data_IF_510047136893
#
_entry.id   IF_510047136893
#
_cell.length_a   1.000
_cell.length_b   1.000
_cell.length_c   1.000
_cell.angle_alpha   90.00
_cell.angle_beta   90.00
_cell.angle_gamma   90.00
#
_symmetry.space_group_name_H-M   'P 1'
#
loop_
_entity.id
_entity.type
_entity.pdbx_description
1 polymer ?
#
# COMPACT_ATOMS: atom_id res chain seq x y z
N UNK A 1 13.89 -30.46 -6.81
CA UNK A 1 15.23 -29.37 -5.99
C UNK A 1 14.43 -28.47 -4.84
N UNK A 2 14.56 -28.97 -3.70
CA UNK A 2 14.03 -28.04 -2.81
C UNK A 2 14.42 -26.14 -3.08
N UNK A 3 14.05 -26.07 -3.43
CA UNK A 3 14.54 -24.05 -2.95
C UNK A 3 14.66 -23.70 -1.55
N UNK A 4 16.24 -23.27 -1.60
CA UNK A 4 16.25 -22.78 -0.36
C UNK A 4 15.60 -21.56 0.42
N UNK A 5 15.54 -21.81 1.74
CA UNK A 5 14.77 -20.83 2.51
C UNK A 5 15.28 -19.48 2.35
N UNK A 6 16.30 -19.16 2.36
CA UNK A 6 16.81 -17.98 1.56
C UNK A 6 16.16 -17.37 -0.13
N UNK A 7 16.25 -18.62 -1.05
CA UNK A 7 15.94 -18.07 -2.16
C UNK A 7 14.06 -17.87 -2.18
N UNK A 8 13.32 -18.49 -1.29
CA UNK A 8 12.15 -18.53 -1.05
C UNK A 8 11.44 -17.44 -0.55
N UNK A 9 12.08 -16.86 0.62
CA UNK A 9 12.28 -15.28 1.26
C UNK A 9 12.21 -14.60 -0.07
N UNK A 10 13.32 -14.06 -0.94
CA UNK A 10 13.47 -13.73 -1.94
C UNK A 10 12.48 -13.40 -2.68
N UNK A 11 11.99 -14.38 -3.39
CA UNK A 11 10.98 -14.57 -3.97
C UNK A 11 10.10 -13.68 -3.91
N UNK A 12 9.28 -13.96 -2.53
CA UNK A 12 8.13 -13.49 -1.75
C UNK A 12 8.17 -11.79 -1.90
N UNK A 13 9.22 -11.32 -1.41
CA UNK A 13 9.53 -10.24 -1.55
C UNK A 13 9.45 -9.86 -2.76
N UNK A 14 10.03 -10.18 -3.84
CA UNK A 14 9.80 -9.81 -5.27
C UNK A 14 8.03 -9.90 -5.91
N UNK A 15 7.90 -11.32 -5.84
CA UNK A 15 6.13 -11.40 -6.07
C UNK A 15 5.29 -10.29 -4.96
N UNK A 16 5.79 -10.08 -4.04
CA UNK A 16 4.56 -9.17 -3.51
C UNK A 16 4.72 -7.69 -3.55
N UNK A 17 6.39 -7.11 -3.85
CA UNK A 17 5.97 -5.77 -4.46
C UNK A 17 5.24 -5.54 -5.82
N UNK A 18 6.28 -6.39 -6.59
CA UNK A 18 5.56 -6.10 -7.86
C UNK A 18 3.71 -6.71 -8.26
N UNK A 19 3.37 -7.16 -7.32
CA UNK A 19 1.75 -7.07 -7.01
C UNK A 19 1.25 -6.13 -6.55
N UNK A 20 1.98 -5.38 -5.28
CA UNK A 20 1.62 -4.06 -5.01
C UNK A 20 1.53 -2.90 -6.41
N UNK A 21 2.79 -2.89 -6.56
CA UNK A 21 2.83 -2.14 -7.71
C UNK A 21 2.05 -2.18 -9.09
N UNK A 22 1.62 -3.86 -9.16
CA UNK A 22 1.00 -3.75 -10.30
C UNK A 22 -0.89 -2.83 -10.22
N UNK A 23 -1.18 -3.43 -8.98
CA UNK A 23 -2.51 -2.67 -8.34
C UNK A 23 -2.20 -1.73 -8.76
N UNK A 24 -1.29 -1.13 -7.96
CA UNK A 24 -1.06 0.61 -7.61
C UNK A 24 -1.74 1.20 -9.27
N UNK A 25 -0.79 0.57 -10.10
CA UNK A 25 -1.03 0.93 -11.49
C UNK A 25 -2.35 0.64 -12.25
N UNK A 26 -2.99 -0.23 -11.61
CA UNK A 26 -4.39 -1.10 -11.80
C UNK A 26 -5.27 0.56 -10.96
N UNK A 27 -4.70 0.64 -10.27
CA UNK A 27 -6.40 1.90 -9.44
C UNK A 27 -5.65 2.87 -10.33
N UNK A 28 -4.38 3.40 -10.75
CA UNK A 28 -4.47 4.60 -11.48
C UNK A 28 -4.86 5.06 -12.29
N UNK A 29 -5.22 3.75 -13.31
CA UNK A 29 -5.84 3.29 -14.83
C UNK A 29 -7.13 3.26 -14.77
N UNK A 30 -7.73 2.63 -13.97
CA UNK A 30 -8.93 2.07 -13.98
C UNK A 30 -10.25 3.35 -13.03
N UNK A 31 -9.65 4.03 -12.27
CA UNK A 31 -10.22 4.58 -11.26
C UNK A 31 -9.63 6.59 -10.98
N UNK A 32 -10.58 7.10 -11.07
CA UNK A 32 -9.76 8.81 -10.88
C UNK A 32 -9.15 8.84 -9.30
N UNK A 33 -7.94 9.10 -9.73
CA UNK A 33 -7.24 9.49 -7.97
C UNK A 33 -7.80 11.01 -7.21
N UNK A 34 -8.42 11.95 -7.82
CA UNK A 34 -9.08 13.35 -7.60
C UNK A 34 -10.25 12.75 -6.62
N UNK A 35 -10.41 11.51 -6.74
CA UNK A 35 -11.43 10.71 -5.14
C UNK A 35 -10.99 11.19 -3.96
N UNK A 36 -9.91 11.00 -3.76
CA UNK A 36 -9.43 11.33 -2.18
C UNK A 36 -8.84 12.66 -1.93
N UNK A 37 -9.69 14.02 -2.58
CA UNK A 37 -9.26 14.86 -2.47
C UNK A 37 -10.57 16.24 -2.52
N UNK A 38 -11.77 15.52 -3.46
CA UNK A 38 -12.91 16.42 -3.43
C UNK A 38 -13.65 16.51 -2.20
N UNK A 39 -14.01 16.94 -2.59
CA UNK A 39 -15.71 17.71 -1.09
C UNK A 39 -16.53 16.61 -1.05
N UNK A 40 -17.49 16.72 -0.09
CA UNK A 40 -18.51 15.82 0.35
C UNK A 40 -19.43 15.84 -0.51
N UNK A 41 -19.77 16.52 -0.96
CA UNK A 41 -20.63 17.23 -1.88
C UNK A 41 -21.21 16.20 -3.23
N UNK A 42 -19.27 16.44 -3.32
CA UNK A 42 -18.96 15.72 -4.71
C UNK A 42 -18.72 13.91 -4.47
N UNK A 43 -18.03 13.38 -3.74
CA UNK A 43 -17.93 12.08 -2.93
C UNK A 43 -19.24 11.69 -2.64
N UNK A 44 -19.89 12.24 -2.36
CA UNK A 44 -21.73 11.80 -2.17
C UNK A 44 -22.61 11.68 -4.19
N UNK A 45 -22.05 12.57 -4.90
CA UNK A 45 -22.62 12.26 -6.17
C UNK A 45 -22.23 11.39 -7.02
N UNK A 46 -20.59 11.04 -6.76
CA UNK A 46 -19.80 9.93 -7.18
C UNK A 46 -19.63 8.47 -6.39
N UNK A 47 -20.58 8.28 -5.51
CA UNK A 47 -20.48 7.67 -4.67
C UNK A 47 -19.85 6.42 -4.98
N UNK A 48 -20.67 5.85 -6.02
CA UNK A 48 -20.59 3.97 -6.78
C UNK A 48 -18.83 4.29 -7.29
N UNK A 49 -18.80 4.94 -8.04
CA UNK A 49 -17.07 5.07 -8.28
C UNK A 49 -16.29 5.21 -6.94
N UNK A 50 -16.56 6.39 -6.01
CA UNK A 50 -15.59 6.73 -4.86
C UNK A 50 -15.46 5.06 -4.15
N UNK A 51 -16.58 4.62 -3.98
CA UNK A 51 -16.67 3.36 -3.48
C UNK A 51 -15.98 1.85 -3.66
N UNK A 52 -16.01 1.87 -5.13
CA UNK A 52 -15.01 0.89 -5.78
C UNK A 52 -13.77 1.26 -5.62
N UNK A 53 -13.78 2.47 -5.82
CA UNK A 53 -11.93 3.39 -5.11
C UNK A 53 -11.35 2.79 -4.34
N UNK A 54 -12.18 3.62 -3.24
CA UNK A 54 -12.27 2.98 -1.78
C UNK A 54 -12.08 1.71 -1.45
N UNK A 55 -12.71 0.96 -2.09
CA UNK A 55 -12.42 -0.71 -1.70
C UNK A 55 -11.31 -1.26 -2.62
N UNK A 56 -11.24 -0.67 -3.55
CA UNK A 56 -9.68 -0.66 -4.41
C UNK A 56 -8.55 -0.94 -3.44
N UNK A 57 -8.50 0.20 -2.55
CA UNK A 57 -7.62 0.88 -2.00
C UNK A 57 -7.16 0.30 -0.62
N UNK A 58 -7.80 -0.37 0.17
CA UNK A 58 -7.91 -1.42 1.27
C UNK A 58 -7.53 -2.47 0.56
N UNK A 59 -7.57 -3.24 -0.63
CA UNK A 59 -6.36 -4.15 -0.76
C UNK A 59 -5.33 -3.63 -1.51
N UNK A 60 -4.79 -2.72 -1.99
CA UNK A 60 -3.53 -1.91 -2.32
C UNK A 60 -2.99 -1.30 -0.61
N UNK A 61 -3.84 -1.54 0.52
CA UNK A 61 -3.13 -1.63 1.67
C UNK A 61 -3.14 -2.81 2.33
N UNK A 62 -3.44 -3.66 2.19
CA UNK A 62 -3.36 -4.99 2.54
C UNK A 62 -2.16 -6.10 1.64
N UNK A 63 -1.97 -5.37 1.16
CA UNK A 63 -0.53 -5.74 0.11
C UNK A 63 0.42 -4.98 0.68
N UNK A 64 0.66 -3.48 0.47
CA UNK A 64 1.66 -2.88 1.20
C UNK A 64 2.16 -2.95 2.87
N UNK A 65 0.96 -2.62 3.72
CA UNK A 65 1.25 -2.58 4.68
C UNK A 65 0.88 -3.53 5.83
N UNK A 66 0.67 -5.00 5.12
CA UNK A 66 0.76 -6.14 6.08
C UNK A 66 1.56 -7.29 5.53
N UNK A 67 1.13 -7.86 3.65
CA UNK A 67 1.99 -8.46 3.32
C UNK A 67 3.21 -8.81 3.00
N UNK A 68 3.57 -7.10 2.19
CA UNK A 68 4.89 -6.66 2.02
C UNK A 68 5.64 -6.73 3.61
N UNK A 69 5.31 -6.49 4.51
CA UNK A 69 6.18 -5.75 5.51
C UNK A 69 6.78 -7.46 6.43
N UNK A 70 5.31 -8.23 6.47
CA UNK A 70 5.93 -9.82 6.52
C UNK A 70 6.79 -10.99 5.49
N UNK A 71 6.81 -10.13 4.95
CA UNK A 71 7.75 -11.03 3.66
C UNK A 71 9.40 -10.09 3.80
N UNK A 72 9.32 -8.69 4.05
CA UNK A 72 10.41 -8.32 4.49
C UNK A 72 10.96 -8.46 5.41
N UNK A 73 10.06 -8.52 6.59
CA UNK A 73 10.66 -9.23 7.77
C UNK A 73 11.48 -10.61 8.30
N UNK A 74 10.33 -11.71 7.28
CA UNK A 74 10.84 -12.99 7.01
C UNK A 74 12.20 -13.08 6.48
N UNK A 75 12.58 -11.99 5.31
CA UNK A 75 13.65 -12.45 4.56
C UNK A 75 14.58 -11.27 5.03
N UNK A 76 14.65 -10.21 5.69
CA UNK A 76 15.68 -9.25 6.05
C UNK A 76 15.50 -8.85 7.50
N UNK A 77 14.92 -8.89 8.07
CA UNK A 77 14.69 -8.52 9.67
C UNK A 77 14.76 -7.00 9.83
N UNK A 78 14.53 -6.13 8.57
CA UNK A 78 14.23 -4.88 8.33
C UNK A 78 13.49 -3.82 9.07
N UNK A 79 13.27 -4.24 10.45
CA UNK A 79 12.24 -3.62 10.94
C UNK A 79 11.62 -2.21 11.00
N UNK A 80 12.61 -1.20 10.14
CA UNK A 80 12.57 0.17 10.40
C UNK A 80 11.30 0.27 8.99
N UNK A 81 11.25 -0.60 7.89
CA UNK A 81 10.50 -0.55 6.70
C UNK A 81 9.63 -1.41 7.16
N UNK A 82 9.11 -2.22 8.29
CA UNK A 82 8.16 -2.90 8.33
C UNK A 82 7.13 -2.12 9.16
N UNK A 83 7.82 -1.42 10.74
CA UNK A 83 7.02 -0.65 11.18
C UNK A 83 6.50 0.64 10.29
N UNK A 84 7.18 1.12 9.48
CA UNK A 84 7.01 2.59 8.13
C UNK A 84 6.14 2.01 7.73
N UNK A 85 5.74 1.14 7.12
CA UNK A 85 4.57 0.27 5.91
C UNK A 85 3.56 0.00 6.99
N UNK A 86 3.42 -0.42 7.99
CA UNK A 86 2.77 -0.31 9.00
C UNK A 86 2.11 0.46 9.17
N UNK A 87 3.04 1.50 9.67
CA UNK A 87 2.32 2.93 10.18
C UNK A 87 1.55 3.61 8.98
N UNK A 88 1.88 3.38 7.75
CA UNK A 88 1.69 4.46 6.41
C UNK A 88 0.16 3.16 6.17
N UNK A 89 0.16 1.96 6.68
CA UNK A 89 -1.24 1.42 6.36
C UNK A 89 -2.42 1.94 7.20
N UNK A 90 -1.87 1.94 8.48
CA UNK A 90 -2.91 2.47 9.49
C UNK A 90 -3.68 3.62 9.26
N UNK A 91 -2.50 4.75 8.76
CA UNK A 91 -3.56 6.02 8.46
C UNK A 91 -3.82 5.84 7.06
N UNK A 92 -3.57 5.33 6.19
CA UNK A 92 -4.21 5.13 5.24
C UNK A 92 -5.75 3.88 5.28
N UNK A 93 -5.51 3.23 6.12
CA UNK A 93 -7.03 2.23 6.09
C UNK A 93 -8.31 3.13 6.97
N UNK A 94 -7.12 3.95 7.74
CA UNK A 94 -8.38 5.28 8.65
C UNK A 94 -8.76 6.27 7.55
N UNK A 95 -8.58 6.75 6.89
CA UNK A 95 -8.49 7.68 6.01
C UNK A 95 -9.30 7.17 5.40
N UNK A 96 -9.24 6.03 4.36
CA UNK A 96 -9.92 5.11 3.21
C UNK A 96 -11.41 4.76 4.18
N UNK A 97 -11.57 4.72 5.30
CA UNK A 97 -12.67 4.59 6.22
C UNK A 97 -13.69 5.86 6.75
N UNK A 98 -12.61 7.04 7.00
CA UNK A 98 -13.62 8.26 6.89
C UNK A 98 -14.39 8.45 5.60
N UNK A 99 -13.36 8.59 4.33
CA UNK A 99 -14.23 8.58 3.09
C UNK A 99 -15.05 7.84 3.02
N UNK A 100 -14.89 6.41 3.09
CA UNK A 100 -16.24 5.37 3.31
C UNK A 100 -17.29 5.62 3.81
N UNK A 101 -17.29 6.39 4.61
CA UNK A 101 -18.16 6.47 5.52
C UNK A 101 -19.01 7.89 5.11
N UNK A 102 -18.29 9.04 4.39
CA UNK A 102 -18.89 10.13 3.83
C UNK A 102 -19.55 9.61 2.47
N UNK A 103 -18.90 8.69 1.85
CA UNK A 103 -20.03 8.44 0.79
C UNK A 103 -21.67 7.94 0.94
N UNK A 104 -21.74 7.80 1.80
CA UNK A 104 -23.61 7.60 2.23
C UNK A 104 -23.88 8.34 2.56
N UNK A 105 -23.38 9.97 2.97
CA UNK A 105 -24.06 10.87 3.43
C UNK A 105 -22.99 11.87 3.24
N UNK A 106 -23.29 13.26 3.10
CA UNK A 106 -22.71 14.10 2.84
C UNK A 106 -21.81 14.67 4.48
N UNK A 107 -21.35 13.99 4.72
CA UNK A 107 -20.30 14.41 5.85
C UNK A 107 -19.27 15.58 5.55
N UNK A 108 -18.80 16.57 5.68
CA UNK A 108 -17.50 17.46 6.25
C UNK A 108 -16.42 17.28 6.78
N UNK A 109 -16.49 17.36 7.88
CA UNK A 109 -16.17 16.69 8.91
C UNK A 109 -15.12 15.16 8.66
N UNK A 110 -15.78 14.14 7.94
CA UNK A 110 -14.91 13.25 8.08
C UNK A 110 -14.20 13.08 6.73
N UNK A 111 -14.59 14.12 5.91
CA UNK A 111 -13.47 14.86 4.45
C UNK A 111 -12.74 14.83 5.14
N UNK A 112 -13.11 16.50 5.72
CA UNK A 112 -11.39 17.09 6.27
C UNK A 112 -10.57 16.20 7.35
N UNK A 113 -11.18 15.18 7.98
CA UNK A 113 -10.55 14.55 8.35
C UNK A 113 -9.68 13.40 8.12
N UNK A 114 -9.98 13.11 7.12
CA UNK A 114 -9.46 12.64 5.90
C UNK A 114 -8.59 12.83 5.50
N UNK A 115 -8.65 14.61 4.57
CA UNK A 115 -7.73 14.91 4.09
C UNK A 115 -6.40 15.50 4.67
N UNK A 116 -6.69 15.53 6.48
CA UNK A 116 -5.66 15.71 7.16
C UNK A 116 -4.83 14.54 7.46
N UNK A 117 -5.16 13.68 6.97
CA UNK A 117 -4.46 12.37 6.73
C UNK A 117 -3.65 12.01 5.93
N UNK A 118 -3.81 12.99 4.91
CA UNK A 118 -2.92 12.77 3.32
C UNK A 118 -1.31 12.90 3.49
N UNK A 119 -1.10 14.24 4.26
CA UNK A 119 0.17 14.09 4.32
C UNK A 119 1.15 12.93 5.45
N UNK A 120 0.85 13.29 6.79
CA UNK A 120 0.75 11.92 7.67
C UNK A 120 1.43 10.62 6.64
N UNK A 121 0.82 10.63 5.94
CA UNK A 121 0.32 8.71 5.49
C UNK A 121 1.57 8.87 4.16
N UNK A 122 1.52 9.83 3.21
CA UNK A 122 2.27 10.36 2.11
C UNK A 122 3.93 10.02 2.98
N UNK A 123 3.95 10.85 3.71
CA UNK A 123 5.31 10.96 4.79
C UNK A 123 6.10 9.80 5.24
N UNK A 124 5.46 8.82 5.94
CA UNK A 124 5.55 7.31 6.20
C UNK A 124 5.37 6.24 5.17
N UNK A 125 4.76 6.50 4.49
CA UNK A 125 4.43 5.58 2.93
C UNK A 125 6.16 5.71 2.23
N UNK A 126 6.18 6.99 1.96
CA UNK A 126 7.34 7.55 1.04
C UNK A 126 8.84 6.68 1.81
N UNK A 127 9.11 6.91 3.55
CA UNK A 127 9.74 6.63 4.02
C UNK A 127 10.10 4.92 4.29
N UNK A 128 8.72 4.55 4.39
CA UNK A 128 8.61 2.57 4.12
C UNK A 128 9.53 1.95 2.70
N UNK A 129 8.36 3.21 1.71
CA UNK A 129 8.57 2.38 0.02
C UNK A 129 10.70 2.92 -0.28
N UNK A 130 11.07 3.01 0.78
CA UNK A 130 12.55 3.26 0.30
C UNK A 130 12.87 2.96 0.69
N UNK A 131 13.03 2.02 2.29
CA UNK A 131 13.36 1.01 3.12
C UNK A 131 13.16 -0.09 1.90
N UNK A 132 11.74 -0.28 1.76
CA UNK A 132 11.54 -1.54 1.03
C UNK A 132 11.94 -1.84 -0.23
N UNK A 133 12.51 -0.91 -1.21
CA UNK A 133 12.98 -0.82 -2.17
C UNK A 133 14.66 -1.48 -1.98
N UNK A 134 15.30 -1.21 -0.91
CA UNK A 134 16.52 -1.80 -0.52
C UNK A 134 16.41 -2.51 -0.55
N UNK A 135 15.33 -3.54 0.84
CA UNK A 135 15.49 -4.83 0.89
C UNK A 135 15.00 -5.70 -0.30
N UNK A 136 14.22 -5.11 -1.52
CA UNK A 136 14.04 -5.66 -2.65
C UNK A 136 15.34 -5.88 -3.72
N UNK A 137 16.17 -4.63 -3.58
CA UNK A 137 17.51 -5.13 -4.78
C UNK A 137 18.23 -5.89 -3.88
N UNK A 138 18.11 -6.30 -2.38
CA UNK A 138 18.72 -7.77 -2.19
C UNK A 138 18.41 -8.56 -2.45
N UNK A 139 16.50 -8.79 -2.42
CA UNK A 139 15.74 -9.97 -2.80
C UNK A 139 16.79 -10.26 -4.55
N UNK A 140 16.63 -9.10 -5.20
CA UNK A 140 16.99 -9.75 -6.82
C UNK A 140 18.22 -10.06 -6.60
N UNK A 141 19.24 -8.94 -6.11
CA UNK A 141 20.67 -9.89 -6.05
C UNK A 141 20.85 -11.53 -5.59
N UNK A 142 20.46 -11.90 -4.06
CA UNK A 142 20.02 -12.82 -3.88
C UNK A 142 19.35 -14.10 -4.92
N UNK A 143 18.49 -13.71 -5.54
CA UNK A 143 17.89 -14.67 -6.99
C UNK A 143 18.98 -14.91 -8.07
N UNK A 144 19.70 -13.99 -8.50
CA UNK A 144 20.60 -13.33 -9.58
C UNK A 144 21.89 -14.80 -9.14
N UNK A 145 21.95 -14.49 -7.59
CA UNK A 145 23.39 -15.22 -7.53
C UNK A 145 23.30 -16.45 -7.09
N UNK A 146 21.82 -17.46 -7.36
CA UNK A 146 21.31 -18.34 -6.79
C UNK A 146 21.39 -19.01 -8.55
N UNK A 147 21.49 -18.14 -9.50
CA UNK A 147 21.48 -19.08 -10.73
C UNK A 147 22.88 -19.26 -11.45
N UNK A 148 24.04 -18.39 -10.87
CA UNK A 148 25.68 -19.04 -10.94
C UNK A 148 25.92 -20.12 -10.54
N UNK A 149 25.20 -20.89 -9.91
CA UNK A 149 25.67 -22.28 -9.56
C UNK A 149 25.06 -23.33 -9.99
#
# INVERSE_FOLDING_TARGET
>A
MATSPLRAGAIRVVALLTATLLLALLLLLAFDPEVQTISAAELADRRDDARAFLIGDYVFVLLYAVLSPIAIWRFARALPAVVFLAAAGIVDATENTLLLSATGSVDEGAVEAAHALALPKFALFAVGAVLALIVHFRAVRTLRRGESR
#
